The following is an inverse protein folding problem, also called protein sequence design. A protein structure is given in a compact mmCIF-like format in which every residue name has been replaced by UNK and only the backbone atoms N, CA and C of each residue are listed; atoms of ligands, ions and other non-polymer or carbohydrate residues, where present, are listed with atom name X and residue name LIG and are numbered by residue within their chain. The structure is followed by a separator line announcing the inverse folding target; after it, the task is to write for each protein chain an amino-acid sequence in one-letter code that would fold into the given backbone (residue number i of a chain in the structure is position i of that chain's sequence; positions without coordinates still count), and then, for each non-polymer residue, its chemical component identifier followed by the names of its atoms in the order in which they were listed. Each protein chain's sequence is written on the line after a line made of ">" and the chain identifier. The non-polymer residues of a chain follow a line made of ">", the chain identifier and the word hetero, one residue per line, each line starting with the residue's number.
data_IF_942693724158
#
_entry.id   IF_942693724158
#
_cell.length_a   1.000
_cell.length_b   1.000
_cell.length_c   1.000
_cell.angle_alpha   90.00
_cell.angle_beta   90.00
_cell.angle_gamma   90.00
#
_symmetry.space_group_name_H-M   'P 1'
#
loop_
_entity.id
_entity.type
_entity.pdbx_description
1 polymer ?
#
# COMPACT_ATOMS: atom_id res chain seq x y z
N UNK A 1 -38.09 8.32 -2.93
CA UNK A 1 -37.69 6.67 -2.46
C UNK A 1 -37.19 5.99 -3.01
N UNK A 2 -37.35 5.79 -4.50
CA UNK A 2 -36.57 4.75 -5.20
C UNK A 2 -35.11 5.33 -5.63
N UNK A 3 -35.35 6.33 -5.66
CA UNK A 3 -33.29 6.69 -5.44
C UNK A 3 -32.76 6.48 -4.34
N UNK A 4 -33.20 6.27 -3.14
CA UNK A 4 -32.32 6.36 -1.76
C UNK A 4 -32.09 4.85 -2.17
N UNK A 5 -32.93 4.00 -2.28
CA UNK A 5 -33.12 2.71 -2.47
C UNK A 5 -31.89 2.30 -3.25
N UNK A 6 -31.62 2.61 -4.46
CA UNK A 6 -30.79 2.62 -5.71
C UNK A 6 -29.76 3.04 -5.02
N UNK A 7 -29.26 4.13 -4.44
CA UNK A 7 -27.87 4.86 -3.59
C UNK A 7 -27.73 3.66 -2.28
N UNK A 8 -28.53 3.01 -1.77
CA UNK A 8 -28.22 2.35 -0.50
C UNK A 8 -27.77 0.93 -1.23
N UNK A 9 -27.74 0.44 -2.00
CA UNK A 9 -28.12 -1.07 -2.89
C UNK A 9 -26.64 -0.90 -3.39
N UNK A 10 -26.73 0.60 -4.12
CA UNK A 10 -25.04 0.36 -4.95
C UNK A 10 -24.30 0.91 -3.87
N UNK A 11 -24.09 1.33 -2.72
CA UNK A 11 -23.23 1.31 -1.71
C UNK A 11 -23.00 -0.09 -1.07
N UNK A 12 -23.73 -1.00 -0.75
CA UNK A 12 -23.43 -2.17 -0.17
C UNK A 12 -22.78 -3.03 -1.46
N UNK A 13 -23.38 -3.08 -2.54
CA UNK A 13 -22.68 -3.64 -3.45
C UNK A 13 -21.04 -3.42 -3.36
N UNK A 14 -21.29 -1.93 -3.69
CA UNK A 14 -19.67 -1.63 -3.45
C UNK A 14 -19.07 -1.87 -2.32
N UNK A 15 -19.02 -1.48 -0.93
CA UNK A 15 -18.73 -2.57 0.26
C UNK A 15 -18.41 -3.83 -0.09
N UNK A 16 -19.69 -4.70 -0.57
CA UNK A 16 -19.19 -6.13 -0.89
C UNK A 16 -17.74 -6.16 -1.54
N UNK A 17 -18.05 -5.90 -3.07
CA UNK A 17 -16.84 -5.76 -3.90
C UNK A 17 -15.40 -5.62 -3.36
N UNK A 18 -15.51 -4.59 -2.10
CA UNK A 18 -14.10 -4.09 -1.76
C UNK A 18 -13.90 -5.11 -1.09
N UNK A 19 -14.69 -5.90 0.09
CA UNK A 19 -14.35 -6.94 1.35
C UNK A 19 -13.79 -7.99 0.59
N UNK A 20 -14.27 -8.23 -0.75
CA UNK A 20 -14.12 -9.54 -1.20
C UNK A 20 -12.46 -9.08 -2.02
N UNK A 21 -12.14 -8.14 -2.77
CA UNK A 21 -11.08 -7.56 -3.13
C UNK A 21 -9.51 -7.69 -2.17
N UNK A 22 -10.46 -6.86 -0.67
CA UNK A 22 -9.48 -6.95 0.22
C UNK A 22 -8.50 -8.46 0.64
N UNK A 23 -9.87 -9.71 0.73
CA UNK A 23 -9.45 -10.39 1.28
C UNK A 23 -8.33 -11.42 -0.32
N UNK A 24 -8.93 -11.35 -1.32
CA UNK A 24 -8.37 -11.99 -1.75
C UNK A 24 -6.72 -10.89 -2.01
N UNK A 25 -6.43 -10.00 -1.51
CA UNK A 25 -5.10 -9.25 -1.59
C UNK A 25 -4.74 -9.46 -0.60
N UNK A 26 -5.07 -9.94 0.86
CA UNK A 26 -4.72 -10.48 1.84
C UNK A 26 -4.26 -12.02 1.86
N UNK A 27 -4.46 -12.94 1.13
CA UNK A 27 -4.56 -14.09 0.75
C UNK A 27 -3.15 -13.98 -0.23
N UNK A 28 -2.93 -13.47 -1.19
CA UNK A 28 -1.94 -13.43 -2.12
C UNK A 28 -0.47 -12.89 -1.37
N UNK A 29 -1.23 -11.80 -0.74
CA UNK A 29 0.09 -11.28 0.24
C UNK A 29 0.74 -12.50 1.63
N UNK A 30 -0.38 -13.30 2.20
CA UNK A 30 0.13 -14.62 2.77
C UNK A 30 1.04 -14.86 1.91
N UNK A 31 0.23 -15.94 1.06
CA UNK A 31 1.35 -16.73 0.53
C UNK A 31 2.44 -16.16 0.01
N UNK A 32 2.76 -14.64 -0.23
CA UNK A 32 4.09 -14.47 -0.97
C UNK A 32 5.00 -14.61 0.66
N UNK A 33 4.53 -14.25 2.00
CA UNK A 33 5.01 -14.22 3.19
C UNK A 33 5.60 -15.67 3.63
N UNK A 34 4.83 -16.49 3.11
CA UNK A 34 4.83 -18.05 3.46
C UNK A 34 5.64 -18.65 2.59
N UNK A 35 6.01 -17.78 1.56
CA UNK A 35 7.11 -18.41 0.20
C UNK A 35 8.10 -18.42 0.77
N UNK A 36 9.56 -19.29 0.92
CA UNK A 36 10.53 -18.90 1.11
C UNK A 36 11.23 -17.60 0.70
N UNK A 37 12.06 -16.77 1.10
CA UNK A 37 12.72 -15.54 0.41
C UNK A 37 13.38 -16.26 -1.07
N UNK A 38 13.00 -15.53 -2.43
CA UNK A 38 13.55 -15.89 -3.55
C UNK A 38 15.31 -15.45 -3.64
N UNK A 39 15.82 -15.82 -4.44
CA UNK A 39 16.82 -14.78 -4.90
C UNK A 39 16.09 -13.74 -5.36
N UNK A 40 17.05 -13.06 -5.62
CA UNK A 40 16.70 -11.81 -6.06
C UNK A 40 16.99 -11.73 -7.92
N UNK A 41 15.98 -11.49 -8.95
CA UNK A 41 15.98 -11.42 -10.72
C UNK A 41 16.79 -10.53 -11.32
N UNK A 42 17.33 -9.47 -10.44
CA UNK A 42 17.49 -7.70 -10.21
C UNK A 42 19.37 -7.51 -9.41
N UNK A 43 19.93 -8.89 -9.47
CA UNK A 43 21.20 -9.40 -8.29
C UNK A 43 21.92 -8.31 -9.26
N UNK A 44 23.06 -7.00 -9.09
CA UNK A 44 23.10 -6.65 -9.84
C UNK A 44 24.84 -7.33 -9.38
N UNK A 45 25.10 -7.51 -8.52
CA UNK A 45 26.85 -7.53 -8.24
C UNK A 45 27.02 -8.87 -7.08
N UNK A 46 25.71 -9.61 -6.75
CA UNK A 46 25.71 -11.02 -6.52
C UNK A 46 24.57 -11.98 -6.71
N UNK A 47 24.82 -12.80 -7.38
CA UNK A 47 23.69 -13.90 -7.93
C UNK A 47 23.12 -14.61 -6.76
N UNK A 48 23.71 -14.80 -5.75
CA UNK A 48 22.84 -15.15 -4.44
C UNK A 48 22.33 -13.49 -3.61
N UNK A 49 21.96 -12.53 -3.69
CA UNK A 49 21.22 -11.51 -3.03
C UNK A 49 20.08 -12.12 -3.31
N UNK A 50 19.50 -12.14 -1.80
CA UNK A 50 18.02 -12.50 -1.49
C UNK A 50 17.06 -11.26 -1.70
N UNK A 51 15.92 -11.74 -1.90
CA UNK A 51 14.57 -10.97 -2.49
C UNK A 51 14.13 -10.20 -0.73
N UNK A 52 14.41 -8.93 -0.99
CA UNK A 52 14.02 -7.86 0.65
C UNK A 52 12.58 -7.49 0.23
N UNK A 53 11.73 -7.76 1.44
CA UNK A 53 10.43 -7.28 1.47
C UNK A 53 9.93 -6.21 2.12
N UNK A 54 8.65 -5.75 2.08
CA UNK A 54 8.19 -4.41 2.66
C UNK A 54 6.03 -4.84 2.83
N UNK A 55 6.15 -4.61 4.03
CA UNK A 55 4.97 -4.83 3.96
C UNK A 55 4.69 -3.28 4.43
N UNK A 56 3.52 -2.54 4.25
CA UNK A 56 2.99 -1.49 3.88
C UNK A 56 1.27 -1.51 4.46
N UNK A 57 1.13 -1.28 5.56
CA UNK A 57 -0.20 -1.17 6.07
C UNK A 57 -0.90 -0.17 6.41
N UNK A 58 -2.10 0.48 5.95
CA UNK A 58 -2.71 1.08 7.02
C UNK A 58 -3.19 1.61 8.09
N UNK A 59 -2.52 2.49 8.81
CA UNK A 59 -2.74 2.40 10.69
C UNK A 59 -3.55 3.49 10.78
N UNK A 60 -3.50 4.45 10.21
CA UNK A 60 -4.55 5.77 10.27
C UNK A 60 -5.15 6.98 9.15
N UNK A 61 -6.84 6.60 9.32
CA UNK A 61 -6.97 7.64 8.03
C UNK A 61 -7.94 8.61 8.55
N UNK A 62 -7.40 10.00 7.61
CA UNK A 62 -8.13 11.35 8.15
C UNK A 62 -8.82 11.65 7.04
N UNK A 63 -9.75 12.29 6.67
CA UNK A 63 -10.85 12.36 5.63
C UNK A 63 -10.99 11.85 4.82
N UNK A 64 -11.24 12.04 3.60
CA UNK A 64 -11.53 11.57 2.48
C UNK A 64 -10.39 10.11 1.72
N UNK A 65 -10.09 9.16 2.23
CA UNK A 65 -9.26 8.43 1.66
C UNK A 65 -9.60 6.79 0.75
N UNK A 66 -9.51 6.47 -0.57
CA UNK A 66 -9.87 5.52 -1.11
C UNK A 66 -10.31 3.73 -0.01
N UNK A 67 -8.97 3.97 1.11
CA UNK A 67 -9.08 2.60 1.12
C UNK A 67 -9.43 2.83 2.71
N UNK A 68 -9.56 1.84 3.67
CA UNK A 68 -9.68 1.45 4.76
C UNK A 68 -8.64 0.91 5.39
N UNK A 69 -8.96 1.58 7.14
CA UNK A 69 -7.87 0.91 7.98
C UNK A 69 -7.52 -0.53 7.78
N UNK A 70 -5.96 -0.84 8.20
CA UNK A 70 -5.96 -2.14 7.90
C UNK A 70 -5.92 -2.88 6.41
N UNK A 71 -5.46 -2.20 5.61
CA UNK A 71 -5.68 -2.30 4.18
C UNK A 71 -4.22 -2.58 3.73
N UNK A 72 -3.73 -3.44 2.86
CA UNK A 72 -1.95 -4.29 2.93
C UNK A 72 -1.60 -3.89 1.89
N UNK A 73 -0.27 -3.51 1.50
CA UNK A 73 0.20 -4.13 -0.06
C UNK A 73 1.97 -4.08 0.39
N UNK A 74 1.96 -5.14 0.12
CA UNK A 74 3.20 -5.98 -0.11
C UNK A 74 4.28 -4.98 -1.20
N UNK A 75 5.34 -4.92 -1.39
CA UNK A 75 6.62 -4.20 -2.11
C UNK A 75 7.71 -5.14 -1.93
N UNK A 76 8.17 -5.51 -3.09
CA UNK A 76 9.32 -6.44 -2.78
C UNK A 76 10.68 -5.85 -3.84
N UNK A 77 11.94 -6.07 -3.42
CA UNK A 77 13.16 -5.40 -4.05
C UNK A 77 13.31 -5.86 -5.68
N UNK A 78 12.46 -6.45 -6.04
CA UNK A 78 12.29 -7.31 -7.90
C UNK A 78 11.33 -6.43 -7.98
N UNK A 79 10.92 -5.47 -7.67
CA UNK A 79 9.55 -4.57 -8.01
C UNK A 79 8.38 -5.14 -8.34
N UNK A 80 8.30 -6.21 -7.45
CA UNK A 80 6.59 -6.57 -7.77
C UNK A 80 5.69 -5.99 -6.52
N UNK A 81 4.37 -5.46 -6.66
CA UNK A 81 3.50 -5.42 -5.91
C UNK A 81 2.38 -6.04 -5.42
N UNK A 82 2.28 -6.23 -4.22
CA UNK A 82 0.72 -7.27 -4.60
C UNK A 82 -0.29 -6.15 -3.39
N UNK A 83 -0.89 -5.93 -3.64
CA UNK A 83 -2.84 -5.63 -3.20
C UNK A 83 -2.12 -3.67 -3.54
N UNK A 84 -2.72 -3.18 -2.75
CA UNK A 84 -2.70 -1.43 -2.98
C UNK A 84 -3.29 -1.04 -1.42
N UNK A 85 -2.46 0.62 -1.26
CA UNK A 85 -3.11 1.00 -0.26
C UNK A 85 -3.69 2.50 -1.21
N UNK A 86 -5.00 2.39 -2.21
CA UNK A 86 -5.13 3.42 -2.34
C UNK A 86 -5.06 3.85 -3.58
N UNK A 87 -3.71 3.39 -4.77
CA UNK A 87 -2.94 4.36 -5.72
C UNK A 87 -2.88 5.87 -5.51
N UNK A 88 -1.87 6.06 -6.73
CA UNK A 88 -2.44 7.49 -7.12
C UNK A 88 -0.82 8.13 -6.18
N UNK A 89 -0.73 9.27 -6.15
CA UNK A 89 0.35 9.92 -5.21
C UNK A 89 1.14 9.07 -4.11
N UNK A 90 0.07 8.48 -3.41
CA UNK A 90 0.02 8.04 -2.00
C UNK A 90 0.98 6.20 -2.17
N UNK A 91 0.90 5.73 -2.79
CA UNK A 91 1.11 4.59 -3.13
C UNK A 91 2.48 4.51 -4.03
N UNK A 92 3.10 5.91 -4.96
CA UNK A 92 3.98 6.03 -5.52
C UNK A 92 5.14 6.53 -4.42
N UNK A 93 4.75 7.66 -3.43
CA UNK A 93 5.86 7.53 -2.38
C UNK A 93 5.79 6.72 -1.16
N UNK A 94 5.14 5.67 -0.97
CA UNK A 94 5.18 4.34 -0.34
C UNK A 94 6.41 3.26 -0.79
N UNK A 95 6.05 3.34 -2.20
CA UNK A 95 7.14 2.58 -2.89
C UNK A 95 8.52 2.83 -3.28
N UNK A 96 8.75 4.37 -3.38
CA UNK A 96 9.74 5.10 -3.54
C UNK A 96 10.57 4.99 -2.25
N UNK A 97 10.11 5.31 -0.93
CA UNK A 97 10.48 4.81 0.04
C UNK A 97 10.69 3.62 0.45
N UNK A 98 10.37 2.54 0.17
CA UNK A 98 10.72 0.59 0.48
C UNK A 98 11.93 0.74 -0.80
N UNK A 99 11.92 1.13 -2.00
CA UNK A 99 13.22 1.45 -2.73
C UNK A 99 13.98 2.06 -2.01
N UNK A 100 14.62 2.55 -1.34
CA UNK A 100 15.04 3.50 -0.19
C UNK A 100 15.37 2.82 0.55
N UNK A 101 14.83 2.00 1.60
CA UNK A 101 14.84 0.92 2.15
C UNK A 101 15.65 -0.74 1.75
N UNK A 102 15.41 -1.07 0.53
CA UNK A 102 16.20 -2.02 -0.07
C UNK A 102 17.63 -1.92 -0.06
N UNK A 103 17.73 -0.67 -0.72
CA UNK A 103 19.00 -0.14 -1.07
C UNK A 103 20.16 -0.52 0.55
N UNK A 104 19.34 0.16 1.66
CA UNK A 104 19.95 0.48 3.25
C UNK A 104 20.14 -1.48 3.16
N UNK A 105 18.88 -2.31 3.01
CA UNK A 105 19.23 -3.38 3.50
C UNK A 105 20.08 -3.92 2.66
N UNK A 106 20.73 -3.71 1.46
CA UNK A 106 21.58 -4.51 0.96
C UNK A 106 23.19 -3.85 1.52
N UNK A 107 23.04 -2.96 2.50
CA UNK A 107 23.92 -2.79 3.22
C UNK A 107 24.17 -3.18 4.69
N UNK A 108 23.39 -3.70 4.94
CA UNK A 108 23.18 -5.00 6.12
C UNK A 108 22.56 -4.09 7.14
N UNK A 109 21.84 -3.29 6.74
CA UNK A 109 20.97 -2.44 7.42
C UNK A 109 19.52 -2.98 7.66
N UNK A 110 19.44 -3.88 8.74
CA UNK A 110 17.80 -4.27 9.13
C UNK A 110 17.27 -4.25 10.22
N UNK A 111 15.55 -4.60 10.21
CA UNK A 111 14.90 -4.23 11.38
C UNK A 111 13.88 -3.03 10.98
N UNK A 112 13.53 -3.19 9.61
CA UNK A 112 13.43 -1.41 9.41
C UNK A 112 11.91 -1.52 9.44
N UNK A 113 11.26 -0.58 10.65
CA UNK A 113 9.86 -0.18 10.84
C UNK A 113 9.66 1.17 10.77
N UNK A 114 8.84 1.57 9.98
CA UNK A 114 8.81 3.26 9.86
C UNK A 114 7.19 3.73 9.62
N UNK A 115 6.81 4.07 10.18
CA UNK A 115 5.49 5.30 9.81
C UNK A 115 5.65 6.38 9.19
N UNK A 116 5.00 6.58 7.84
CA UNK A 116 4.93 7.34 6.88
C UNK A 116 3.75 7.84 6.82
N UNK A 117 3.26 9.47 6.96
CA UNK A 117 2.25 10.07 6.98
C UNK A 117 2.36 10.68 5.59
N UNK A 118 1.31 10.63 5.04
CA UNK A 118 0.63 11.09 3.50
C UNK A 118 -0.32 11.96 3.60
N UNK A 119 -0.55 12.85 2.59
CA UNK A 119 -1.34 13.60 2.21
C UNK A 119 -1.85 13.73 1.08
N UNK A 120 -2.81 13.56 1.05
CA UNK A 120 -3.61 12.88 -0.58
C UNK A 120 -3.71 14.74 -0.71
N UNK A 121 -2.96 15.65 -1.47
CA UNK A 121 -3.63 16.44 -2.19
C UNK A 121 -4.42 16.05 -3.58
N UNK A 122 -5.37 16.40 -3.67
CA UNK A 122 -5.85 16.74 -5.37
C UNK A 122 -5.47 17.76 -5.90
N UNK A 123 -4.28 17.58 -6.50
CA UNK A 123 -3.72 18.49 -7.75
C UNK A 123 -4.92 18.81 -8.62
N UNK A 124 -5.32 19.93 -8.19
CA UNK A 124 -6.00 20.41 -9.03
C UNK A 124 -7.30 20.54 -8.88
N UNK A 125 -7.35 22.09 -7.89
CA UNK A 125 -8.57 22.77 -8.03
C UNK A 125 -7.92 24.42 -7.17
N UNK A 126 -7.10 25.58 -7.73
CA UNK A 126 -7.25 26.82 -7.09
C UNK A 126 -8.42 27.24 -7.80
N UNK A 127 -9.75 26.73 -6.93
CA UNK A 127 -10.98 27.75 -7.11
C UNK A 127 -11.63 27.08 -5.94
N UNK A 128 -11.89 28.08 -4.95
CA UNK A 128 -12.85 28.09 -3.89
C UNK A 128 -12.69 26.62 -2.55
N UNK A 129 -11.76 26.84 -1.81
CA UNK A 129 -12.23 26.53 -0.71
C UNK A 129 -12.11 25.54 -0.18
N UNK A 130 -12.52 24.60 -0.61
CA UNK A 130 -12.40 22.87 -0.46
C UNK A 130 -11.03 21.82 -0.35
N UNK A 131 -10.27 22.41 0.45
CA UNK A 131 -9.18 21.25 1.05
C UNK A 131 -9.83 19.61 1.43
N UNK A 132 -10.35 18.89 0.87
CA UNK A 132 -10.49 17.71 0.81
C UNK A 132 -9.70 16.61 0.48
N UNK A 133 -8.20 17.04 0.88
CA UNK A 133 -7.46 15.74 1.33
C UNK A 133 -7.28 15.36 2.14
N UNK A 134 -7.30 13.51 2.06
CA UNK A 134 -7.30 13.49 3.07
C UNK A 134 -6.24 12.53 3.48
N UNK A 135 -5.66 12.42 4.74
CA UNK A 135 -4.51 11.92 5.16
C UNK A 135 -4.48 10.58 5.26
N UNK A 136 -3.60 9.80 5.30
CA UNK A 136 -3.33 8.50 5.64
C UNK A 136 -2.11 8.38 6.44
N UNK A 137 -1.62 7.20 7.44
CA UNK A 137 -0.35 6.72 7.76
C UNK A 137 -0.54 5.15 7.62
N UNK A 138 0.99 5.07 7.25
CA UNK A 138 0.92 3.80 6.72
C UNK A 138 2.22 2.85 7.26
N UNK A 139 2.20 2.48 7.99
CA UNK A 139 3.28 1.85 8.45
C UNK A 139 3.78 0.39 7.76
N UNK A 140 5.11 0.55 7.50
CA UNK A 140 6.01 0.19 6.57
C UNK A 140 6.67 -1.08 7.65
N UNK A 141 6.71 -1.92 7.28
CA UNK A 141 7.87 -2.97 8.28
C UNK A 141 8.82 -4.10 6.96
N UNK A 142 9.99 -4.32 7.40
CA UNK A 142 10.62 -5.49 7.06
C UNK A 142 9.62 -6.63 7.37
N UNK A 143 9.55 -7.62 6.30
CA UNK A 143 9.41 -8.78 6.46
C UNK A 143 10.38 -9.96 5.94
#
# INVERSE_FOLDING_TARGET
>A
PAEIALSVISEIVQCKNERAKAAETDEAILEELTEPQRLSKFAVNDENEMEYRMLCTIIEKRGSAPRSIGTQMLVTSDNRIIGTIGGGCAEAEVITRCRGYFAEMRKGIHGICEIVKIQMSTDNVEEEGMVCGGRIEVLLEET
#
